data_IF_327297718733
#
_entry.id   IF_327297718733
#
_cell.length_a   1.000
_cell.length_b   1.000
_cell.length_c   1.000
_cell.angle_alpha   90.00
_cell.angle_beta   90.00
_cell.angle_gamma   90.00
#
_symmetry.space_group_name_H-M   'P 1'
#
loop_
_entity.id
_entity.type
_entity.pdbx_description
1 polymer ?
#
# COMPACT_ATOMS: atom_id res chain seq x y z
N UNK A 1 3.80 7.93 -21.03
CA UNK A 1 2.25 7.06 -21.57
C UNK A 1 1.91 5.96 -21.04
N UNK A 2 1.57 6.20 -20.11
CA UNK A 2 0.97 4.69 -18.79
C UNK A 2 0.35 3.81 -19.73
N UNK A 3 0.80 2.84 -20.40
CA UNK A 3 0.02 2.18 -21.21
C UNK A 3 -0.61 1.36 -20.04
N UNK A 4 -2.11 1.88 -20.20
CA UNK A 4 -3.37 1.30 -19.86
C UNK A 4 -3.48 -0.08 -20.30
N UNK A 5 -3.17 -1.28 -19.76
CA UNK A 5 -3.44 -2.79 -20.15
C UNK A 5 -4.88 -3.17 -19.70
N UNK A 6 -5.50 -3.33 -20.89
CA UNK A 6 -7.04 -3.57 -20.75
C UNK A 6 -6.78 -4.79 -19.52
N UNK A 7 -8.06 -4.87 -18.62
CA UNK A 7 -7.94 -6.19 -17.97
C UNK A 7 -7.78 -7.60 -18.52
N UNK A 8 -7.73 -8.68 -18.10
CA UNK A 8 -7.50 -10.10 -18.55
C UNK A 8 -8.81 -10.09 -19.14
N UNK A 9 -9.40 -10.90 -19.90
CA UNK A 9 -10.58 -11.42 -20.45
C UNK A 9 -11.51 -12.30 -19.61
N UNK A 10 -10.97 -13.16 -19.16
CA UNK A 10 -11.14 -13.96 -18.71
C UNK A 10 -11.33 -13.55 -17.20
N UNK A 11 -11.23 -12.54 -16.74
CA UNK A 11 -11.03 -12.30 -15.07
C UNK A 11 -12.51 -10.96 -15.34
N UNK A 12 -12.54 -10.12 -16.73
CA UNK A 12 -13.69 -9.65 -16.59
C UNK A 12 -15.41 -10.24 -16.65
N UNK A 13 -14.67 -11.79 -17.48
CA UNK A 13 -15.88 -12.62 -18.00
C UNK A 13 -16.24 -13.75 -16.74
N UNK A 14 -15.05 -13.85 -15.99
CA UNK A 14 -16.13 -14.40 -13.97
C UNK A 14 -16.67 -13.23 -13.65
N UNK A 15 -16.48 -11.86 -13.48
CA UNK A 15 -16.89 -10.82 -12.59
C UNK A 15 -18.16 -10.39 -13.13
N UNK A 16 -18.10 -10.36 -14.63
CA UNK A 16 -19.51 -10.56 -15.32
C UNK A 16 -20.52 -10.95 -15.40
N UNK A 17 -20.26 -12.52 -15.00
CA UNK A 17 -21.27 -13.58 -14.88
C UNK A 17 -21.99 -13.60 -13.93
N UNK A 18 -20.60 -13.38 -12.87
CA UNK A 18 -20.92 -13.08 -11.12
C UNK A 18 -22.02 -11.79 -11.00
N UNK A 19 -21.91 -10.73 -11.45
CA UNK A 19 -22.80 -9.69 -11.57
C UNK A 19 -24.10 -10.08 -12.13
N UNK A 20 -24.57 -10.61 -13.43
CA UNK A 20 -25.59 -10.89 -13.97
C UNK A 20 -26.32 -12.01 -13.19
N UNK A 21 -25.43 -13.13 -12.53
CA UNK A 21 -26.44 -14.23 -12.03
C UNK A 21 -26.50 -13.96 -10.81
N UNK A 22 -26.69 -12.70 -9.78
CA UNK A 22 -26.74 -12.28 -8.73
C UNK A 22 -27.83 -11.35 -8.63
N UNK A 23 -28.41 -11.30 -9.75
CA UNK A 23 -29.14 -9.75 -10.20
C UNK A 23 -29.03 -8.37 -9.77
N UNK A 24 -27.02 -8.36 -10.19
CA UNK A 24 -26.88 -6.87 -10.22
C UNK A 24 -26.47 -6.94 -8.35
N UNK A 25 -25.46 -8.04 -7.71
CA UNK A 25 -25.70 -7.71 -6.84
C UNK A 25 -24.05 -7.22 -6.81
N UNK A 26 -23.69 -5.94 -6.84
CA UNK A 26 -22.16 -5.37 -6.55
C UNK A 26 -21.19 -6.31 -5.13
N UNK A 27 -21.58 -7.00 -4.52
CA UNK A 27 -21.26 -7.59 -3.27
C UNK A 27 -20.98 -9.06 -3.56
N UNK A 28 -21.87 -9.88 -4.29
CA UNK A 28 -21.63 -10.94 -5.19
C UNK A 28 -20.32 -10.95 -6.07
N UNK A 29 -20.06 -9.87 -6.88
CA UNK A 29 -19.01 -9.22 -7.58
C UNK A 29 -17.95 -9.15 -7.08
N UNK A 30 -17.73 -8.35 -6.06
CA UNK A 30 -16.77 -8.36 -5.24
C UNK A 30 -15.93 -9.70 -4.61
N UNK A 31 -16.93 -10.19 -3.96
CA UNK A 31 -16.96 -11.91 -3.45
C UNK A 31 -16.12 -12.39 -4.47
N UNK A 32 -16.50 -12.46 -5.69
CA UNK A 32 -15.95 -13.61 -6.59
C UNK A 32 -13.94 -12.54 -6.92
N UNK A 33 -14.07 -11.12 -7.37
CA UNK A 33 -12.95 -10.57 -7.16
C UNK A 33 -11.88 -10.86 -6.26
N UNK A 34 -12.21 -11.02 -4.86
CA UNK A 34 -11.35 -10.86 -3.57
C UNK A 34 -11.05 -12.52 -3.46
N UNK A 35 -11.86 -13.37 -4.19
CA UNK A 35 -11.69 -14.95 -3.67
C UNK A 35 -10.66 -15.89 -5.10
N UNK A 36 -11.18 -14.62 -6.31
CA UNK A 36 -10.48 -15.43 -7.52
C UNK A 36 -8.91 -15.72 -7.33
N UNK A 37 -7.86 -16.62 -8.47
CA UNK A 37 -6.92 -16.68 -8.28
C UNK A 37 -5.78 -15.40 -8.92
N UNK A 38 -6.95 -14.85 -9.82
CA UNK A 38 -6.19 -13.81 -10.28
C UNK A 38 -5.74 -12.48 -9.64
N UNK A 39 -6.55 -12.42 -8.64
CA UNK A 39 -6.38 -11.21 -7.55
C UNK A 39 -5.46 -11.85 -6.68
N UNK A 40 -5.43 -13.04 -6.26
CA UNK A 40 -4.63 -13.94 -5.27
C UNK A 40 -3.19 -13.37 -5.90
N UNK A 41 -2.60 -13.73 -7.53
CA UNK A 41 -1.82 -13.70 -8.00
C UNK A 41 -1.16 -12.10 -8.37
N UNK A 42 -1.97 -11.46 -8.15
CA UNK A 42 -2.01 -9.70 -8.08
C UNK A 42 -0.59 -8.88 -7.29
N UNK A 43 -1.28 -9.96 -5.98
CA UNK A 43 -0.17 -9.42 -4.68
C UNK A 43 1.05 -9.45 -5.21
N UNK A 44 1.63 -7.82 -4.51
CA UNK A 44 3.01 -7.74 -4.59
C UNK A 44 3.69 -7.35 -6.04
N UNK A 45 2.42 -7.38 -6.96
CA UNK A 45 2.81 -6.51 -8.54
C UNK A 45 2.60 -5.43 -8.82
N UNK A 46 1.77 -4.44 -7.56
CA UNK A 46 2.01 -3.05 -7.93
C UNK A 46 2.75 -2.46 -7.02
N UNK A 47 3.57 -1.16 -7.88
CA UNK A 47 4.06 0.05 -7.39
C UNK A 47 3.71 0.70 -6.34
N UNK A 48 3.52 0.59 -5.32
CA UNK A 48 2.63 1.79 -4.47
C UNK A 48 3.27 3.08 -4.35
N UNK A 49 2.47 4.19 -4.72
CA UNK A 49 2.42 5.53 -4.81
C UNK A 49 3.42 5.52 -3.33
N UNK A 50 3.65 7.08 -3.14
CA UNK A 50 4.52 7.43 -2.20
C UNK A 50 3.32 7.47 -1.16
N UNK A 51 1.77 8.28 -1.20
CA UNK A 51 0.86 8.14 -0.11
C UNK A 51 0.79 6.75 0.40
N UNK A 52 0.76 6.22 -0.73
CA UNK A 52 0.70 4.54 -0.26
C UNK A 52 1.38 3.90 0.24
N UNK A 53 2.56 4.04 0.13
CA UNK A 53 3.92 3.51 1.05
C UNK A 53 3.76 4.22 2.17
N UNK A 54 4.12 5.74 2.38
CA UNK A 54 4.19 6.51 3.83
C UNK A 54 3.26 6.22 4.53
N UNK A 55 1.73 5.88 4.02
CA UNK A 55 0.58 5.61 4.78
C UNK A 55 0.73 3.94 5.45
N UNK A 56 1.33 3.11 4.54
CA UNK A 56 1.56 1.94 4.96
C UNK A 56 2.64 1.52 6.19
N UNK A 57 3.57 2.51 6.05
CA UNK A 57 4.63 2.79 7.29
C UNK A 57 4.34 3.03 8.31
N UNK A 58 3.49 4.59 8.12
CA UNK A 58 2.77 5.18 9.24
C UNK A 58 2.00 3.95 10.36
N UNK A 59 0.77 2.93 9.21
CA UNK A 59 0.02 1.93 9.86
C UNK A 59 0.96 0.84 10.58
N UNK A 60 2.20 0.59 9.93
CA UNK A 60 3.41 -0.69 10.57
C UNK A 60 3.69 -0.27 11.75
N UNK A 61 4.04 1.03 11.81
CA UNK A 61 4.44 2.32 13.31
C UNK A 61 3.26 2.49 14.26
N UNK A 62 2.75 1.98 13.66
CA UNK A 62 1.33 2.42 14.86
C UNK A 62 0.81 3.54 15.52
N UNK A 63 1.49 4.63 14.72
CA UNK A 63 1.33 6.05 14.84
C UNK A 63 -0.07 6.63 13.60
N UNK A 64 -0.54 7.75 14.33
CA UNK A 64 -1.51 8.27 13.26
C UNK A 64 -2.70 8.19 13.55
N UNK A 65 -3.09 7.27 14.68
CA UNK A 65 -4.30 6.25 14.28
C UNK A 65 -5.57 7.39 14.56
N UNK A 66 -4.72 8.44 15.09
CA UNK A 66 -5.67 10.12 15.28
C UNK A 66 -5.04 11.05 15.12
N UNK A 67 -5.67 12.51 14.48
CA UNK A 67 -4.87 13.39 14.05
C UNK A 67 -3.83 14.02 15.43
N UNK A 68 -2.65 13.88 15.11
CA UNK A 68 -1.34 14.61 15.37
C UNK A 68 -0.88 15.13 15.26
N UNK A 69 0.06 16.14 16.16
CA UNK A 69 0.83 16.89 15.50
C UNK A 69 2.22 16.40 14.41
N UNK A 70 2.09 17.28 13.67
CA UNK A 70 3.79 16.79 12.99
C UNK A 70 3.01 16.41 11.51
N UNK A 71 1.99 16.04 11.03
CA UNK A 71 1.46 15.51 9.36
C UNK A 71 1.88 15.78 8.34
N UNK A 72 2.61 17.13 8.62
CA UNK A 72 2.56 18.24 7.74
C UNK A 72 4.14 17.66 6.96
N UNK A 73 4.74 17.13 8.04
CA UNK A 73 6.02 16.33 8.06
C UNK A 73 5.63 15.25 6.66
N UNK A 74 4.44 14.68 6.71
CA UNK A 74 4.32 13.52 5.52
C UNK A 74 3.95 13.76 4.21
N UNK A 75 3.64 14.81 4.44
CA UNK A 75 3.08 15.67 3.38
C UNK A 75 4.28 15.65 2.13
N UNK A 76 5.16 16.69 2.83
CA UNK A 76 6.84 17.31 2.18
C UNK A 76 7.34 15.26 1.76
N UNK A 77 7.22 14.42 2.74
CA UNK A 77 7.26 12.76 2.12
C UNK A 77 6.94 12.69 0.88
N UNK A 78 6.09 12.83 0.68
CA UNK A 78 5.22 12.43 -0.28
C UNK A 78 5.31 13.03 -1.62
N UNK A 79 5.69 14.57 -1.21
CA UNK A 79 5.93 15.40 -2.68
C UNK A 79 7.19 15.43 -3.11
N UNK A 80 7.99 14.79 -2.24
CA UNK A 80 9.87 14.73 -2.08
C UNK A 80 10.12 13.22 -2.86
N UNK A 81 8.90 12.59 -3.11
CA UNK A 81 8.80 11.22 -3.63
C UNK A 81 8.13 11.23 -5.27
N UNK A 82 7.53 12.38 -5.45
CA UNK A 82 7.32 12.81 -6.39
C UNK A 82 5.31 12.71 -6.39
N UNK A 83 5.12 12.73 -5.17
CA UNK A 83 3.50 12.55 -5.66
C UNK A 83 3.05 13.90 -4.32
N UNK A 84 2.86 15.20 -4.74
CA UNK A 84 2.64 16.56 -3.77
C UNK A 84 0.76 16.14 -3.52
N UNK A 85 0.22 15.77 -2.60
CA UNK A 85 -0.76 16.02 -2.18
C UNK A 85 -2.11 17.06 -2.85
N UNK A 86 -3.42 16.40 -3.38
CA UNK A 86 -3.70 17.62 -3.75
C UNK A 86 -3.40 18.47 -5.15
N UNK A 87 -2.37 18.36 -5.30
CA UNK A 87 -1.66 19.03 -6.42
C UNK A 87 -1.00 17.99 -7.53
N UNK A 88 -2.73 17.04 -8.62
CA UNK A 88 -1.82 16.74 -9.87
C UNK A 88 -1.07 17.33 -10.64
N UNK A 89 -0.38 16.87 -11.61
CA UNK A 89 1.17 17.54 -11.79
C UNK A 89 -0.04 17.72 -13.48
N UNK A 90 -0.66 17.24 -13.66
CA UNK A 90 -1.82 16.99 -15.20
C UNK A 90 -2.61 17.08 -14.59
N UNK A 91 -3.79 16.78 -16.01
CA UNK A 91 -4.96 16.75 -16.28
C UNK A 91 -5.03 15.00 -16.22
N UNK A 92 -4.49 14.37 -16.43
CA UNK A 92 -3.66 13.19 -16.27
C UNK A 92 -4.01 12.10 -14.94
N UNK A 93 -3.53 13.27 -14.03
CA UNK A 93 -3.51 13.12 -12.29
C UNK A 93 -2.03 12.93 -12.50
N UNK A 94 -1.71 11.79 -11.26
CA UNK A 94 0.04 11.73 -11.42
C UNK A 94 0.33 10.47 -11.70
N UNK A 95 1.61 10.21 -12.06
CA UNK A 95 2.21 8.80 -12.81
C UNK A 95 1.84 7.97 -11.82
N UNK A 96 1.50 6.77 -12.44
CA UNK A 96 1.93 5.51 -11.78
C UNK A 96 2.98 4.41 -12.01
N UNK A 97 2.68 3.41 -11.62
CA UNK A 97 3.90 2.21 -11.74
C UNK A 97 5.18 2.49 -11.81
N UNK A 98 6.19 2.30 -12.51
CA UNK A 98 7.83 2.81 -12.41
C UNK A 98 7.64 3.62 -12.53
N UNK A 99 7.49 4.33 -13.35
CA UNK A 99 7.67 6.36 -12.81
C UNK A 99 7.49 6.23 -11.71
N UNK A 100 7.03 5.73 -10.60
CA UNK A 100 7.49 6.42 -9.06
C UNK A 100 8.51 5.90 -8.75
N UNK A 101 9.26 5.15 -9.25
CA UNK A 101 10.58 4.46 -9.02
C UNK A 101 12.01 5.46 -10.01
N UNK A 102 12.76 6.34 -9.53
CA UNK A 102 14.05 6.84 -9.90
C UNK A 102 15.22 6.44 -9.21
N UNK A 103 16.75 7.00 -9.17
CA UNK A 103 17.54 6.91 -8.32
C UNK A 103 17.23 7.91 -6.75
N UNK A 104 16.65 8.61 -7.28
CA UNK A 104 16.46 9.80 -6.03
C UNK A 104 15.50 9.48 -5.04
N UNK A 105 14.08 9.02 -6.11
CA UNK A 105 12.94 8.99 -4.91
C UNK A 105 13.19 7.59 -4.73
N UNK A 106 13.74 6.53 -5.48
CA UNK A 106 13.76 5.23 -4.29
C UNK A 106 14.13 5.42 -3.01
N UNK A 107 15.65 6.32 -2.81
CA UNK A 107 16.48 6.87 -2.03
C UNK A 107 15.42 7.17 -0.80
N UNK A 108 14.47 7.89 -1.16
CA UNK A 108 13.84 8.70 -0.17
C UNK A 108 13.06 7.63 0.33
N UNK A 109 12.44 7.13 -0.50
CA UNK A 109 11.46 5.90 0.33
C UNK A 109 12.01 4.97 1.34
N UNK A 110 13.11 4.76 0.79
CA UNK A 110 13.89 4.18 2.30
C UNK A 110 14.42 4.43 2.83
N UNK A 111 14.94 6.09 3.10
CA UNK A 111 14.69 7.29 4.21
C UNK A 111 13.69 7.22 4.77
N UNK A 112 12.83 7.04 4.62
CA UNK A 112 11.91 7.60 5.03
C UNK A 112 11.00 6.31 5.83
N UNK A 113 11.31 5.12 5.48
CA UNK A 113 11.23 3.79 5.66
C UNK A 113 12.19 3.53 6.98
N UNK A 114 13.34 3.54 6.93
CA UNK A 114 14.06 3.67 7.78
C UNK A 114 14.01 4.37 8.72
N UNK A 115 13.75 5.92 8.89
CA UNK A 115 13.49 6.81 9.67
C UNK A 115 12.16 6.15 10.56
N UNK A 116 11.04 5.86 9.94
CA UNK A 116 9.72 5.22 11.09
C UNK A 116 10.18 3.76 11.83
N UNK A 117 10.78 3.54 10.77
CA UNK A 117 11.18 1.56 11.20
C UNK A 117 11.67 1.54 12.89
N UNK A 118 13.29 2.90 12.32
CA UNK A 118 13.93 2.71 13.40
C UNK A 118 13.83 3.71 15.07
N UNK A 119 12.39 4.29 14.45
CA UNK A 119 11.95 5.24 16.04
C UNK A 119 11.38 3.98 16.84
N UNK A 120 12.10 3.59 17.92
CA UNK A 120 11.81 2.73 18.53
C UNK A 120 10.56 3.31 19.76
N UNK A 121 9.90 4.42 19.50
CA UNK A 121 9.04 5.34 20.29
C UNK A 121 7.89 4.62 20.00
N UNK A 122 7.49 4.28 18.40
CA UNK A 122 6.52 3.96 17.55
C UNK A 122 5.69 2.74 18.56
N UNK A 123 4.58 2.92 18.73
CA UNK A 123 3.54 1.55 19.27
C UNK A 123 4.08 0.40 18.57
N UNK A 124 3.77 0.50 16.92
CA UNK A 124 4.10 -0.83 16.38
C UNK A 124 5.44 -1.35 16.15
N UNK A 125 6.24 -0.39 15.97
CA UNK A 125 7.61 -1.34 16.53
C UNK A 125 8.34 -1.33 17.81
N UNK A 126 7.74 -0.96 18.63
CA UNK A 126 7.61 -1.69 20.35
C UNK A 126 7.19 -2.82 20.52
N UNK A 127 6.24 -3.00 19.55
CA UNK A 127 5.49 -4.44 19.27
C UNK A 127 5.78 -5.27 18.58
N UNK A 128 6.50 -4.99 17.99
CA UNK A 128 7.54 -5.68 16.68
C UNK A 128 8.96 -6.67 17.39
N UNK A 129 9.45 -5.65 18.52
CA UNK A 129 10.85 -5.84 18.90
C UNK A 129 10.33 -6.47 20.25
N UNK A 130 9.42 -6.76 20.78
CA UNK A 130 8.82 -7.35 22.04
C UNK A 130 8.38 -8.89 21.62
N UNK A 131 7.72 -8.85 19.99
CA UNK A 131 7.64 -10.04 19.69
C UNK A 131 8.92 -11.04 19.42
N UNK A 132 9.55 -10.21 18.65
CA UNK A 132 10.89 -11.00 18.07
C UNK A 132 11.78 -11.62 19.19
N UNK A 133 11.98 -10.27 20.53
CA UNK A 133 12.73 -10.86 21.34
C UNK A 133 12.24 -11.59 22.93
N UNK A 134 10.90 -11.84 22.71
CA UNK A 134 9.94 -13.02 23.82
C UNK A 134 10.10 -14.22 23.03
N UNK A 135 9.58 -14.63 21.49
CA UNK A 135 9.45 -15.53 20.83
C UNK A 135 10.88 -16.04 20.10
N UNK A 136 11.73 -17.03 20.73
CA UNK A 136 13.10 -17.37 20.16
C UNK A 136 12.76 -18.27 19.08
N UNK A 137 12.28 -17.92 18.21
CA UNK A 137 11.48 -18.52 16.74
C UNK A 137 11.58 -17.10 15.33
N UNK A 138 11.92 -18.71 14.55
CA UNK A 138 11.84 -17.75 13.22
C UNK A 138 10.54 -16.81 12.75
N UNK A 139 10.03 -15.85 12.90
CA UNK A 139 8.61 -15.52 12.11
C UNK A 139 8.78 -15.21 10.86
N UNK A 140 7.82 -15.18 10.33
CA UNK A 140 7.43 -14.90 9.06
C UNK A 140 6.76 -13.56 8.91
N UNK A 141 7.55 -12.77 7.90
CA UNK A 141 7.23 -11.59 7.86
C UNK A 141 5.40 -10.82 7.83
N UNK A 142 4.72 -12.61 7.28
CA UNK A 142 3.15 -12.22 7.51
C UNK A 142 2.74 -12.09 8.69
N UNK A 143 3.34 -12.67 9.94
CA UNK A 143 2.85 -12.85 11.17
C UNK A 143 3.07 -11.20 12.04
N UNK A 144 4.29 -10.35 11.37
CA UNK A 144 4.16 -9.08 12.27
C UNK A 144 3.23 -8.23 11.39
N UNK A 145 2.49 -8.58 11.00
CA UNK A 145 1.18 -7.51 10.11
C UNK A 145 0.20 -7.50 10.39
N UNK A 146 -0.38 -9.06 11.15
CA UNK A 146 -1.70 -9.38 11.23
C UNK A 146 -2.22 -9.01 12.68
N UNK A 147 -1.19 -8.30 13.21
CA UNK A 147 -1.99 -7.82 14.75
C UNK A 147 -1.93 -6.07 15.28
N UNK A 148 -1.85 -5.45 14.25
CA UNK A 148 -1.52 -3.64 14.20
C UNK A 148 -3.24 -3.13 14.09
#
# INVERSE_FOLDING_TARGET
MATYSLPRQDALDELVASYFMSGGNIASMLETLFTSDFFKKSQGKKIKSPTELMLGILKLSGTYKFPEPGMNNYWSATDVMGQEIFNPPTVEGWHTGKEWIDGGTLNERINFATTEVSNLNNPGIKYILNELTSKKQTMSPLMLLTKS
#
